data_IF_471119343207
#
_entry.id   IF_471119343207
#
_cell.length_a   1.000
_cell.length_b   1.000
_cell.length_c   1.000
_cell.angle_alpha   90.00
_cell.angle_beta   90.00
_cell.angle_gamma   90.00
#
_symmetry.space_group_name_H-M   'P 1'
#
loop_
_entity.id
_entity.type
_entity.pdbx_description
1 polymer ?
#
# COMPACT_ATOMS: atom_id res chain seq x y z
N UNK A 1 12.62 5.68 7.76
CA UNK A 1 11.91 5.03 8.44
C UNK A 1 11.18 4.27 8.18
N UNK A 2 10.74 3.04 9.36
CA UNK A 2 10.13 2.06 8.69
C UNK A 2 8.31 1.71 9.82
N UNK A 3 7.73 1.03 9.39
CA UNK A 3 6.38 0.83 9.90
C UNK A 3 6.85 -0.02 11.01
N UNK A 4 6.13 0.73 12.33
CA UNK A 4 6.58 -0.38 13.17
C UNK A 4 5.71 -1.42 13.65
N UNK A 5 4.74 -1.82 13.12
CA UNK A 5 4.01 -2.98 12.97
C UNK A 5 3.76 -3.81 11.90
N UNK A 6 4.07 -5.10 11.74
CA UNK A 6 3.62 -5.88 10.40
C UNK A 6 2.21 -6.10 10.22
N UNK A 7 1.40 -6.08 10.89
CA UNK A 7 -0.11 -5.82 10.30
C UNK A 7 -0.96 -4.82 10.73
N UNK A 8 -1.33 -4.15 9.51
CA UNK A 8 -2.52 -3.07 9.46
C UNK A 8 -4.20 -3.18 9.72
N UNK A 9 -4.21 -3.32 11.00
CA UNK A 9 -5.48 -3.40 11.32
C UNK A 9 -6.63 -2.11 11.23
N UNK A 10 -6.25 -1.17 12.13
CA UNK A 10 -6.60 0.26 12.52
C UNK A 10 -6.03 1.79 11.71
N UNK A 11 -6.60 2.60 11.94
CA UNK A 11 -6.20 3.82 11.54
C UNK A 11 -5.58 3.89 12.88
N UNK A 12 -6.75 3.44 14.37
CA UNK A 12 -6.30 4.47 15.65
C UNK A 12 -4.70 4.60 16.40
N UNK A 13 -4.49 3.40 16.20
CA UNK A 13 -3.22 2.87 16.22
C UNK A 13 -1.68 3.47 15.86
N UNK A 14 -1.99 3.84 14.41
CA UNK A 14 -0.97 4.62 13.70
C UNK A 14 -1.04 6.27 14.29
N UNK A 15 0.68 5.98 14.59
CA UNK A 15 1.22 7.41 15.08
C UNK A 15 1.60 8.46 13.92
N UNK A 16 1.41 9.66 13.98
CA UNK A 16 1.32 10.72 12.95
C UNK A 16 2.70 10.47 12.49
N UNK A 17 4.14 10.00 12.32
CA UNK A 17 5.15 9.62 11.33
C UNK A 17 4.84 8.70 10.95
N UNK A 18 3.83 7.17 11.11
CA UNK A 18 3.41 6.03 10.35
C UNK A 18 2.96 6.65 8.78
N UNK A 19 1.57 7.52 9.75
CA UNK A 19 0.99 8.27 8.25
C UNK A 19 1.09 8.98 7.89
N UNK A 20 2.19 9.74 8.05
CA UNK A 20 3.27 10.58 6.95
C UNK A 20 4.22 9.96 6.26
N UNK A 21 4.59 8.98 6.56
CA UNK A 21 5.60 7.59 5.67
C UNK A 21 4.16 7.43 4.85
N UNK A 22 3.30 6.64 4.92
CA UNK A 22 2.52 5.87 3.99
C UNK A 22 2.30 7.26 2.92
N UNK A 23 1.83 8.29 3.67
CA UNK A 23 1.43 9.36 2.43
C UNK A 23 2.47 10.02 1.24
N UNK A 24 3.69 10.41 1.98
CA UNK A 24 5.16 10.71 1.42
C UNK A 24 5.45 9.33 -0.15
N UNK A 25 5.45 8.03 0.59
CA UNK A 25 5.32 6.61 -0.29
C UNK A 25 4.34 6.76 -1.32
N UNK A 26 2.73 7.15 -1.02
CA UNK A 26 2.08 7.24 -1.83
C UNK A 26 2.43 8.04 -3.04
N UNK A 27 2.70 9.35 -2.54
CA UNK A 27 2.89 10.41 -3.53
C UNK A 27 4.07 10.19 -4.41
N UNK A 28 5.34 9.25 -3.87
CA UNK A 28 6.12 8.84 -5.23
C UNK A 28 5.83 7.71 -5.97
N UNK A 29 4.86 7.08 -5.65
CA UNK A 29 4.43 5.97 -6.93
C UNK A 29 2.93 6.56 -7.29
N UNK A 30 2.57 7.73 -6.79
CA UNK A 30 1.66 8.87 -8.55
C UNK A 30 2.34 8.78 -9.40
N UNK A 31 3.53 8.79 -9.62
CA UNK A 31 4.53 9.20 -10.64
C UNK A 31 4.46 7.98 -11.37
N UNK A 32 4.74 6.95 -10.76
CA UNK A 32 4.72 5.69 -11.13
C UNK A 32 3.32 5.44 -12.41
N UNK A 33 2.30 5.37 -11.82
CA UNK A 33 0.45 5.91 -12.67
C UNK A 33 0.76 6.41 -13.61
N UNK A 34 1.85 7.55 -14.06
CA UNK A 34 1.87 7.72 -15.68
C UNK A 34 2.63 7.49 -16.41
N UNK A 35 4.05 6.55 -15.88
CA UNK A 35 4.90 5.64 -16.76
C UNK A 35 4.27 4.95 -18.30
N UNK A 36 4.64 4.87 -19.05
CA UNK A 36 4.19 3.36 -19.97
C UNK A 36 4.54 2.22 -18.89
N UNK A 37 5.22 1.81 -18.46
CA UNK A 37 5.56 1.16 -17.54
C UNK A 37 4.96 0.71 -16.21
N UNK A 38 4.26 1.24 -15.62
CA UNK A 38 3.03 0.78 -14.67
C UNK A 38 3.69 0.14 -13.27
N UNK A 39 4.93 -0.97 -13.79
CA UNK A 39 5.69 -2.22 -13.19
C UNK A 39 6.68 -1.36 -11.99
N UNK A 40 6.91 -1.54 -10.89
CA UNK A 40 7.68 -0.85 -10.57
C UNK A 40 8.90 -2.87 -9.65
N UNK A 41 9.85 -2.93 -9.55
CA UNK A 41 10.80 -4.64 -9.14
C UNK A 41 10.41 -4.32 -7.81
N UNK A 42 9.64 -3.69 -6.98
CA UNK A 42 9.93 -3.74 -5.22
C UNK A 42 9.36 -5.08 -4.73
N UNK A 43 8.52 -5.62 -5.84
CA UNK A 43 7.44 -6.63 -4.97
C UNK A 43 7.42 -7.91 -5.92
N UNK A 44 8.81 -7.63 -6.91
CA UNK A 44 8.89 -9.38 -7.86
C UNK A 44 9.37 -9.93 -6.94
N UNK A 45 8.47 -11.20 -7.32
CA UNK A 45 8.47 -12.75 -6.79
C UNK A 45 7.60 -12.57 -5.20
N UNK A 46 7.23 -11.83 -4.65
CA UNK A 46 5.85 -11.63 -3.49
C UNK A 46 4.56 -12.26 -4.58
N UNK A 47 3.97 -12.64 -4.13
CA UNK A 47 2.03 -13.21 -4.04
C UNK A 47 1.79 -12.44 -3.00
N UNK A 48 0.46 -11.85 -3.68
CA UNK A 48 -0.65 -11.06 -3.04
C UNK A 48 -1.44 -12.50 -2.91
N UNK A 49 -2.37 -12.61 -1.56
CA UNK A 49 -3.81 -13.32 -1.37
C UNK A 49 -4.70 -12.09 -0.79
N UNK A 50 -5.91 -12.34 -1.72
CA UNK A 50 -6.63 -11.09 -1.48
C UNK A 50 -7.85 -12.03 -0.82
N UNK A 51 -8.67 -12.54 0.50
CA UNK A 51 -9.71 -12.79 0.63
C UNK A 51 -10.72 -11.71 1.16
N UNK A 52 -11.51 -11.96 0.36
CA UNK A 52 -13.01 -11.29 0.54
C UNK A 52 -14.28 -12.35 0.82
N UNK A 53 -14.83 -12.01 2.10
CA UNK A 53 -15.92 -12.77 2.16
C UNK A 53 -17.49 -11.86 1.20
N UNK A 54 -17.21 -10.82 1.12
CA UNK A 54 -18.40 -9.98 0.40
C UNK A 54 -17.92 -9.34 -0.60
N UNK A 55 -18.60 -9.04 -1.87
CA UNK A 55 -18.06 -8.27 -2.79
C UNK A 55 -17.64 -7.28 -2.06
N UNK A 56 -16.44 -6.56 -3.03
CA UNK A 56 -16.26 -5.15 -2.63
C UNK A 56 -15.30 -4.76 -4.47
N UNK A 57 -15.89 -3.97 -5.27
CA UNK A 57 -15.14 -3.92 -6.50
C UNK A 57 -13.65 -3.09 -6.12
N UNK A 58 -14.04 -1.87 -5.59
CA UNK A 58 -13.21 -0.88 -5.10
C UNK A 58 -11.70 -0.84 -4.71
N UNK A 59 -12.14 -1.73 -4.01
CA UNK A 59 -11.24 -2.35 -2.80
C UNK A 59 -9.67 -2.97 -3.33
N UNK A 60 -10.84 -3.91 -4.29
CA UNK A 60 -10.09 -5.19 -4.58
C UNK A 60 -9.31 -5.05 -5.40
N UNK A 61 -9.80 -4.38 -6.84
CA UNK A 61 -8.69 -3.82 -8.22
C UNK A 61 -8.36 -2.76 -8.00
#
# INVERSE_FOLDING_TARGET
>A
MSLKRKDLLSLASLSVDEIALILETADSFKEVTGREIKKVPALRGKTVVNLFFEPSTRTRT
#
